data_IF_315302590654
#
_entry.id   IF_315302590654
#
_cell.length_a   1.000
_cell.length_b   1.000
_cell.length_c   1.000
_cell.angle_alpha   90.00
_cell.angle_beta   90.00
_cell.angle_gamma   90.00
#
_symmetry.space_group_name_H-M   'P 1'
#
loop_
_entity.id
_entity.type
_entity.pdbx_description
1 polymer ?
#
# COMPACT_ATOMS: atom_id res chain seq x y z
N UNK A 1 5.07 -6.09 -9.39
CA UNK A 1 3.54 -6.74 -9.43
C UNK A 1 2.74 -5.68 -10.10
N UNK A 2 1.61 -6.27 -11.04
CA UNK A 2 0.72 -5.42 -11.70
C UNK A 2 -0.57 -5.37 -10.67
N UNK A 3 -1.15 -4.88 -10.32
CA UNK A 3 -1.97 -4.62 -8.95
C UNK A 3 -3.53 -4.55 -10.15
N UNK A 4 -3.67 -4.63 -11.63
CA UNK A 4 -4.57 -4.83 -11.96
C UNK A 4 -5.01 -6.95 -12.37
N UNK A 5 -3.82 -7.05 -12.15
CA UNK A 5 -3.98 -8.45 -12.08
C UNK A 5 -4.21 -9.67 -10.99
N UNK A 6 -4.11 -8.65 -9.76
CA UNK A 6 -4.46 -9.41 -8.33
C UNK A 6 -5.99 -9.66 -8.18
N UNK A 7 -5.99 -10.99 -7.99
CA UNK A 7 -7.70 -11.17 -7.70
C UNK A 7 -8.50 -10.55 -6.87
N UNK A 8 -7.84 -10.34 -5.20
CA UNK A 8 -7.93 -9.31 -4.32
C UNK A 8 -8.69 -7.97 -5.00
N UNK A 9 -8.11 -7.48 -6.11
CA UNK A 9 -8.25 -5.76 -6.18
C UNK A 9 -9.19 -6.29 -8.18
N UNK A 10 -10.11 -7.14 -8.04
CA UNK A 10 -11.11 -7.38 -9.02
C UNK A 10 -12.36 -7.06 -8.78
N UNK A 11 -12.55 -6.05 -9.70
CA UNK A 11 -13.83 -5.06 -9.98
C UNK A 11 -13.57 -3.84 -8.98
N UNK A 12 -11.58 -3.86 -8.86
CA UNK A 12 -11.89 -2.49 -8.25
C UNK A 12 -11.99 -1.21 -9.16
N UNK A 13 -12.41 -0.47 -8.92
CA UNK A 13 -12.27 1.22 -9.74
C UNK A 13 -10.99 1.16 -10.23
N UNK A 14 -10.53 1.09 -11.92
CA UNK A 14 -9.61 1.34 -12.54
C UNK A 14 -8.51 2.52 -12.61
N UNK A 15 -9.22 3.77 -12.07
CA UNK A 15 -8.52 5.16 -11.90
C UNK A 15 -7.83 4.86 -10.53
N UNK A 16 -8.58 4.34 -9.34
CA UNK A 16 -7.87 4.38 -7.73
C UNK A 16 -7.03 3.63 -7.85
N UNK A 17 -7.09 2.03 -8.82
CA UNK A 17 -5.72 1.33 -9.21
C UNK A 17 -4.87 1.73 -10.30
N UNK A 18 -5.02 3.12 -10.96
CA UNK A 18 -4.13 3.88 -11.64
C UNK A 18 -3.52 4.83 -10.74
N UNK A 19 -4.45 5.35 -9.84
CA UNK A 19 -3.76 6.13 -8.84
C UNK A 19 -2.80 5.37 -7.91
N UNK A 20 -3.11 4.40 -7.41
CA UNK A 20 -2.29 3.68 -6.55
C UNK A 20 -1.05 3.34 -7.49
N UNK A 21 -0.93 2.56 -8.30
CA UNK A 21 0.30 2.18 -9.01
C UNK A 21 1.08 3.59 -9.21
N UNK A 22 0.77 4.54 -9.85
CA UNK A 22 1.64 5.67 -9.69
C UNK A 22 1.87 6.35 -8.53
N UNK A 23 1.18 6.21 -7.30
CA UNK A 23 1.89 6.81 -5.83
C UNK A 23 2.82 5.99 -5.98
N UNK A 24 2.75 4.34 -5.79
CA UNK A 24 3.95 3.19 -4.97
C UNK A 24 5.25 3.77 -5.86
N UNK A 25 4.93 4.03 -7.68
CA UNK A 25 5.95 3.95 -8.46
C UNK A 25 6.58 5.60 -8.11
N UNK A 26 6.12 6.40 -7.51
CA UNK A 26 7.06 7.69 -6.66
C UNK A 26 7.49 7.69 -5.55
N UNK A 27 7.84 6.12 -4.81
CA UNK A 27 8.59 5.97 -3.48
C UNK A 27 9.61 5.84 -3.56
N UNK A 28 11.02 6.54 -3.25
CA UNK A 28 12.26 6.79 -3.14
C UNK A 28 12.36 5.01 -2.29
N UNK A 29 13.44 4.53 -2.93
CA UNK A 29 13.69 3.09 -2.62
C UNK A 29 14.12 3.40 -1.19
N UNK A 30 13.83 3.08 -0.17
CA UNK A 30 14.34 2.86 1.19
C UNK A 30 13.90 4.10 2.38
N UNK A 31 12.92 4.81 1.32
CA UNK A 31 12.50 5.82 2.26
C UNK A 31 11.05 5.43 3.11
N UNK A 32 11.16 4.67 4.56
CA UNK A 32 10.01 4.27 5.16
C UNK A 32 9.10 5.65 5.83
N UNK A 33 9.29 6.77 5.98
CA UNK A 33 8.38 7.75 6.08
C UNK A 33 7.72 8.01 4.73
N UNK A 34 8.24 7.70 3.69
CA UNK A 34 7.36 8.18 2.14
C UNK A 34 5.87 6.77 2.04
N UNK A 35 7.08 5.54 2.57
CA UNK A 35 5.66 4.24 2.55
C UNK A 35 4.89 4.58 3.44
N UNK A 36 4.96 5.16 4.34
CA UNK A 36 3.88 5.27 5.24
C UNK A 36 2.69 6.80 4.91
N UNK A 37 2.86 8.10 4.46
CA UNK A 37 2.43 9.04 3.73
C UNK A 37 1.75 8.16 2.67
N UNK A 38 2.14 7.01 1.84
CA UNK A 38 1.64 6.80 1.13
C UNK A 38 0.48 5.82 1.40
N UNK A 39 0.80 5.14 2.70
CA UNK A 39 -0.66 4.34 3.03
C UNK A 39 -1.32 4.70 3.26
N UNK A 40 -1.28 6.03 4.14
CA UNK A 40 -2.17 6.77 4.99
C UNK A 40 -3.57 7.49 3.76
N UNK A 41 -2.38 8.16 2.22
CA UNK A 41 -3.27 8.98 1.36
C UNK A 41 -4.32 7.82 0.57
N UNK A 42 -3.64 6.45 0.49
CA UNK A 42 -4.65 5.66 -0.32
C UNK A 42 -5.35 5.18 0.47
N UNK A 43 -5.37 5.14 1.43
CA UNK A 43 -6.52 4.70 2.51
C UNK A 43 -7.41 5.93 2.73
N UNK A 44 -7.27 7.17 2.38
CA UNK A 44 -8.26 8.03 2.28
C UNK A 44 -8.56 8.35 0.83
N UNK A 45 -7.81 7.71 0.07
CA UNK A 45 -8.45 7.89 -1.51
C UNK A 45 -9.60 6.40 -1.66
N UNK A 46 -8.96 5.23 -1.06
CA UNK A 46 -10.02 4.49 -1.41
C UNK A 46 -11.29 4.70 -0.51
N UNK A 47 -11.60 5.72 0.43
CA UNK A 47 -12.76 6.41 1.02
C UNK A 47 -13.44 6.92 -0.04
N UNK A 48 -12.96 8.08 -0.76
CA UNK A 48 -12.93 8.52 -1.84
C UNK A 48 -14.21 7.55 -3.04
N UNK A 49 -13.14 6.69 -3.40
CA UNK A 49 -13.71 5.61 -4.39
C UNK A 49 -14.63 4.65 -3.81
N UNK A 50 -15.49 4.63 -2.56
CA UNK A 50 -16.01 3.92 -2.14
C UNK A 50 -15.64 2.31 -2.14
N UNK A 51 -14.08 2.23 -1.89
CA UNK A 51 -13.12 0.78 -1.72
C UNK A 51 -13.25 0.40 -0.56
N UNK A 52 -13.69 -0.70 -0.17
CA UNK A 52 -13.39 -0.98 1.20
C UNK A 52 -11.96 -1.57 1.03
N UNK A 53 -11.26 -1.42 2.18
CA UNK A 53 -9.45 -1.60 1.92
C UNK A 53 -9.66 -2.94 3.01
N UNK A 54 -10.15 -4.14 2.31
CA UNK A 54 -9.83 -4.94 3.32
C UNK A 54 -8.36 -5.50 3.91
N UNK A 55 -8.71 -6.82 5.03
CA UNK A 55 -7.46 -7.04 5.60
C UNK A 55 -6.53 -7.41 4.67
N UNK A 56 -6.86 -8.47 4.06
CA UNK A 56 -6.00 -8.82 2.24
C UNK A 56 -5.97 -7.69 1.29
N UNK A 57 -6.55 -6.73 0.98
CA UNK A 57 -6.07 -6.09 -0.07
C UNK A 57 -5.30 -5.33 1.06
N UNK A 58 -4.89 -5.00 2.06
CA UNK A 58 -4.03 -4.05 3.27
C UNK A 58 -2.83 -5.06 2.99
N UNK A 59 -2.71 -6.55 3.53
CA UNK A 59 -1.34 -6.87 2.90
C UNK A 59 -0.97 -7.41 1.84
N UNK A 60 -1.39 -6.95 1.32
CA UNK A 60 -0.68 -7.46 -0.68
C UNK A 60 -0.26 -5.91 -0.44
N UNK A 61 -0.46 -5.36 -0.26
CA UNK A 61 0.01 -3.01 -0.21
C UNK A 61 1.43 -3.31 0.48
N UNK A 62 1.07 -3.55 1.68
CA UNK A 62 2.16 -4.00 2.58
C UNK A 62 3.26 -4.33 2.38
N UNK A 63 3.04 -5.71 1.56
CA UNK A 63 3.99 -6.45 1.00
C UNK A 63 4.65 -6.04 -0.09
N UNK A 64 3.73 -5.48 -1.54
CA UNK A 64 4.64 -4.59 -2.43
C UNK A 64 5.45 -3.80 -1.63
N UNK A 65 5.11 -3.16 -0.60
CA UNK A 65 5.76 -1.60 -0.20
C UNK A 65 7.07 -2.21 0.54
N UNK A 66 7.01 -3.04 1.26
CA UNK A 66 8.40 -3.75 1.77
C UNK A 66 9.40 -4.20 1.00
N UNK A 67 8.70 -4.74 -0.38
CA UNK A 67 9.65 -4.52 -1.32
C UNK A 67 10.74 -3.56 -2.24
N UNK A 68 10.03 -2.30 -2.05
CA UNK A 68 10.88 -1.19 -1.82
C UNK A 68 11.80 -0.90 -0.98
N UNK A 69 11.88 -1.45 0.14
CA UNK A 69 12.67 -1.40 1.30
C UNK A 69 13.83 -2.51 1.62
N UNK A 70 15.29 -1.79 1.48
CA UNK A 70 16.39 -2.60 1.89
C UNK A 70 15.92 -3.32 3.11
N UNK A 71 16.50 -4.78 3.04
CA UNK A 71 16.10 -5.75 3.97
C UNK A 71 16.02 -5.13 5.48
N UNK A 72 17.57 -4.21 6.13
CA UNK A 72 17.73 -3.98 7.29
C UNK A 72 16.45 -2.65 7.55
N UNK A 73 15.81 -2.51 6.82
CA UNK A 73 14.57 -1.17 6.72
C UNK A 73 13.20 -1.82 6.69
N UNK A 74 13.56 -3.39 6.35
CA UNK A 74 12.07 -3.95 6.24
C UNK A 74 10.94 -4.35 8.05
N UNK A 75 11.96 -5.21 8.76
CA UNK A 75 11.91 -4.87 10.21
C UNK A 75 10.86 -3.92 11.37
N UNK A 76 11.87 -3.09 10.55
CA UNK A 76 11.06 -1.68 11.04
C UNK A 76 9.84 -1.54 10.45
N UNK A 77 9.62 -1.06 9.08
CA UNK A 77 8.02 -1.16 8.74
C UNK A 77 7.41 -1.86 8.95
N UNK A 78 7.42 -3.40 9.31
CA UNK A 78 6.62 -4.47 9.81
C UNK A 78 6.36 -4.05 11.15
N UNK A 79 7.17 -3.28 12.18
CA UNK A 79 6.79 -3.31 14.04
C UNK A 79 5.85 -1.93 13.31
N UNK A 80 6.31 -1.03 12.41
CA UNK A 80 5.17 0.25 12.02
C UNK A 80 3.82 0.14 11.80
N UNK A 81 3.69 -1.15 10.53
CA UNK A 81 2.45 -1.65 10.49
C UNK A 81 1.60 -2.01 11.40
N UNK A 82 2.16 -2.77 11.72
CA UNK A 82 1.78 -3.81 13.15
C UNK A 82 1.18 -2.55 14.13
N UNK A 83 1.87 -1.72 14.78
CA UNK A 83 1.35 -0.67 15.54
C UNK A 83 0.01 0.02 15.14
N UNK A 84 0.69 0.66 13.63
CA UNK A 84 -1.35 1.12 12.84
C UNK A 84 -2.48 -0.22 12.63
N UNK A 85 -1.77 -1.32 12.86
CA UNK A 85 -3.60 -2.16 12.91
C UNK A 85 -3.85 -2.91 14.17
N UNK A 86 -3.21 -2.15 15.00
CA UNK A 86 -3.29 -2.61 16.55
C UNK A 86 -4.38 -1.33 17.31
N UNK A 87 -4.43 -0.43 16.26
CA UNK A 87 -5.74 0.63 16.85
C UNK A 87 -7.24 0.13 16.51
#
# INVERSE_FOLDING_TARGET
>A
MNLHEHPAFYGIDARFLQSMSHKLAHIEEGNAPQLISTIMALSEEAKTYDIQMTPERQQILINQLKDYLPAEKRSQFDMFVNMLSAQ
#
